data_IF_737779182696
#
_entry.id   IF_737779182696
#
_cell.length_a   1.000
_cell.length_b   1.000
_cell.length_c   1.000
_cell.angle_alpha   90.00
_cell.angle_beta   90.00
_cell.angle_gamma   90.00
#
_symmetry.space_group_name_H-M   'P 1'
#
loop_
_entity.id
_entity.type
_entity.pdbx_description
1 polymer ?
#
# COMPACT_ATOMS: atom_id res chain seq x y z
N UNK A 1 5.92 -8.57 -12.79
CA UNK A 1 5.01 -8.66 -11.52
C UNK A 1 5.28 -9.58 -10.72
N UNK A 2 5.39 -9.15 -9.61
CA UNK A 2 5.90 -10.51 -8.19
C UNK A 2 5.52 -11.52 -8.50
N UNK A 3 6.15 -12.46 -8.73
CA UNK A 3 6.28 -13.97 -9.00
C UNK A 3 4.79 -14.46 -7.52
N UNK A 4 5.18 -14.32 -6.41
CA UNK A 4 4.54 -14.39 -5.56
C UNK A 4 2.70 -14.00 -5.01
N UNK A 5 2.75 -12.59 -5.88
CA UNK A 5 1.49 -12.20 -5.41
C UNK A 5 1.03 -12.43 -7.16
N UNK A 6 1.38 -12.77 -8.41
CA UNK A 6 0.98 -13.72 -9.58
C UNK A 6 -0.02 -14.77 -9.14
N UNK A 7 1.14 -15.78 -8.56
CA UNK A 7 0.70 -16.81 -8.15
C UNK A 7 0.18 -17.02 -6.72
N UNK A 8 -0.50 -16.31 -6.02
CA UNK A 8 -1.65 -15.94 -5.17
C UNK A 8 -2.94 -15.43 -5.83
N UNK A 9 -2.73 -14.60 -6.60
CA UNK A 9 -3.83 -13.53 -7.34
C UNK A 9 -4.52 -15.50 -8.18
N UNK A 10 -4.00 -15.73 -9.02
CA UNK A 10 -3.90 -16.90 -9.91
C UNK A 10 -5.19 -18.08 -9.04
N UNK A 11 -4.40 -18.15 -8.05
CA UNK A 11 -4.90 -19.78 -7.35
C UNK A 11 -6.26 -18.79 -6.76
N UNK A 12 -6.33 -17.35 -6.45
CA UNK A 12 -7.87 -17.54 -5.61
C UNK A 12 -8.74 -17.60 -7.16
N UNK A 13 -8.31 -16.84 -8.03
CA UNK A 13 -9.58 -16.85 -8.93
C UNK A 13 -9.30 -18.23 -9.67
N UNK A 14 -8.54 -19.23 -9.62
CA UNK A 14 -8.94 -20.25 -9.87
C UNK A 14 -10.15 -20.74 -8.94
N UNK A 15 -9.89 -20.78 -7.59
CA UNK A 15 -10.50 -21.23 -6.65
C UNK A 15 -11.88 -20.59 -6.46
N UNK A 16 -11.98 -19.54 -6.80
CA UNK A 16 -13.53 -18.55 -6.48
C UNK A 16 -14.65 -18.99 -8.12
N UNK A 17 -14.04 -18.60 -9.20
CA UNK A 17 -14.12 -18.68 -10.66
C UNK A 17 -14.32 -19.97 -11.63
N UNK A 18 -12.90 -20.93 -11.12
CA UNK A 18 -13.29 -21.93 -11.41
C UNK A 18 -12.75 -21.81 -13.50
N UNK A 19 -11.41 -20.84 -13.25
CA UNK A 19 -11.30 -21.03 -14.81
C UNK A 19 -10.42 -21.76 -15.60
N UNK A 20 -10.13 -21.90 -16.42
CA UNK A 20 -9.49 -22.78 -17.48
C UNK A 20 -8.60 -22.18 -18.27
N UNK A 21 -6.81 -22.18 -18.36
CA UNK A 21 -6.17 -21.98 -18.99
C UNK A 21 -6.06 -22.05 -20.82
N UNK A 22 -6.00 -20.92 -21.51
CA UNK A 22 -6.35 -20.88 -22.58
C UNK A 22 -5.22 -19.63 -23.63
N UNK A 23 -4.12 -20.45 -23.20
CA UNK A 23 -2.94 -19.54 -23.95
C UNK A 23 -2.60 -18.12 -22.93
N UNK A 24 -2.50 -17.08 -23.26
CA UNK A 24 -2.20 -15.71 -22.59
C UNK A 24 -3.48 -15.35 -21.52
N UNK A 25 -4.85 -16.18 -21.61
CA UNK A 25 -5.53 -16.00 -20.88
C UNK A 25 -6.51 -17.17 -20.51
N UNK A 26 -7.36 -16.83 -19.11
CA UNK A 26 -7.76 -17.12 -18.25
C UNK A 26 -9.18 -17.61 -18.53
N UNK A 27 -9.56 -18.49 -19.00
CA UNK A 27 -11.56 -18.25 -19.80
C UNK A 27 -12.42 -19.39 -18.95
N UNK A 28 -13.72 -19.45 -19.42
CA UNK A 28 -14.45 -19.73 -18.95
C UNK A 28 -14.84 -20.39 -17.41
N UNK A 29 -14.11 -19.34 -16.80
CA UNK A 29 -14.64 -18.74 -15.04
C UNK A 29 -16.14 -18.13 -15.29
N UNK A 30 -16.66 -18.50 -14.07
CA UNK A 30 -18.04 -18.28 -13.72
C UNK A 30 -18.13 -17.16 -13.43
N UNK A 31 -19.18 -16.25 -14.03
CA UNK A 31 -19.28 -14.70 -13.75
C UNK A 31 -20.28 -14.44 -12.53
N UNK A 32 -19.51 -13.70 -11.65
CA UNK A 32 -20.92 -13.19 -10.80
C UNK A 32 -21.83 -12.84 -10.55
N UNK A 33 -21.60 -11.94 -11.68
CA UNK A 33 -22.93 -10.78 -12.73
C UNK A 33 -24.13 -11.81 -13.24
N UNK A 34 -23.77 -12.89 -14.04
CA UNK A 34 -24.62 -13.81 -14.77
C UNK A 34 -24.85 -15.38 -14.22
N UNK A 35 -23.35 -15.66 -13.60
CA UNK A 35 -23.63 -17.10 -13.30
C UNK A 35 -22.97 -18.22 -14.69
N UNK A 36 -22.69 -17.45 -15.38
CA UNK A 36 -22.35 -18.24 -16.39
C UNK A 36 -21.04 -18.11 -16.50
N UNK A 37 -20.28 -19.35 -17.38
CA UNK A 37 -19.05 -19.71 -17.71
C UNK A 37 -18.56 -18.89 -19.15
N UNK A 38 -18.40 -17.51 -18.73
CA UNK A 38 -17.95 -16.45 -19.83
C UNK A 38 -17.49 -15.35 -19.30
N UNK A 39 -16.58 -15.61 -17.85
CA UNK A 39 -15.45 -14.61 -17.22
C UNK A 39 -14.23 -15.06 -18.17
N UNK A 40 -13.41 -13.93 -18.00
CA UNK A 40 -11.89 -14.06 -18.99
C UNK A 40 -11.44 -13.27 -18.03
N UNK A 41 -9.83 -13.27 -17.79
CA UNK A 41 -8.75 -12.52 -17.64
C UNK A 41 -7.30 -13.07 -18.14
N UNK A 42 -6.78 -11.76 -18.62
CA UNK A 42 -4.88 -12.49 -18.69
C UNK A 42 -4.36 -13.00 -17.94
N UNK A 43 -3.51 -14.23 -18.25
CA UNK A 43 -3.01 -14.84 -17.57
C UNK A 43 -1.92 -14.17 -16.88
N UNK A 44 -0.89 -13.48 -17.37
CA UNK A 44 0.52 -13.14 -17.09
C UNK A 44 0.13 -11.63 -16.48
N UNK A 45 -0.90 -10.68 -16.47
CA UNK A 45 -1.24 -9.87 -15.74
C UNK A 45 -2.38 -9.49 -15.59
N UNK A 46 -3.12 -10.79 -14.60
CA UNK A 46 -4.33 -10.31 -14.39
C UNK A 46 -4.91 -9.50 -13.23
N UNK A 47 -4.99 -8.13 -14.17
CA UNK A 47 -5.49 -6.91 -13.72
C UNK A 47 -7.06 -6.99 -13.34
N UNK A 48 -7.64 -7.01 -15.11
CA UNK A 48 -9.30 -6.73 -15.30
C UNK A 48 -9.77 -7.95 -15.39
N UNK A 49 -10.82 -8.54 -14.51
CA UNK A 49 -11.54 -9.79 -15.00
C UNK A 49 -13.00 -8.71 -15.88
N UNK A 50 -13.46 -9.44 -17.01
CA UNK A 50 -14.38 -9.14 -18.03
C UNK A 50 -15.53 -9.91 -18.47
N UNK A 51 -16.50 -9.69 -18.20
CA UNK A 51 -17.46 -10.88 -18.36
C UNK A 51 -17.93 -10.94 -20.19
N UNK A 52 -17.50 -12.16 -20.91
CA UNK A 52 -17.90 -11.57 -22.91
C UNK A 52 -18.94 -11.77 -22.80
N UNK A 53 -19.65 -11.67 -22.09
CA UNK A 53 -21.26 -11.57 -22.52
C UNK A 53 -21.67 -9.66 -22.52
N UNK A 54 -20.88 -9.06 -22.92
CA UNK A 54 -21.11 -7.37 -22.90
C UNK A 54 -22.41 -6.96 -23.12
N UNK A 55 -23.03 -7.23 -24.24
CA UNK A 55 -24.40 -6.69 -24.29
C UNK A 55 -25.83 -7.68 -23.40
N UNK A 56 -25.41 -8.34 -22.74
CA UNK A 56 -26.34 -9.12 -21.79
C UNK A 56 -25.68 -9.14 -19.66
N UNK A 57 -24.58 -8.83 -19.86
CA UNK A 57 -23.89 -8.63 -18.43
C UNK A 57 -22.85 -7.64 -18.20
N UNK A 58 -21.73 -7.33 -19.28
CA UNK A 58 -20.95 -6.31 -19.34
C UNK A 58 -20.31 -6.29 -17.63
N UNK A 59 -20.28 -7.41 -17.16
CA UNK A 59 -19.67 -7.00 -15.82
C UNK A 59 -17.99 -7.16 -15.96
N UNK A 60 -17.33 -5.81 -15.07
CA UNK A 60 -16.28 -5.77 -15.05
C UNK A 60 -15.69 -5.65 -13.86
N UNK A 61 -14.40 -6.12 -13.14
CA UNK A 61 -13.69 -6.11 -11.81
C UNK A 61 -12.44 -6.05 -11.88
N UNK A 62 -12.06 -4.86 -11.18
CA UNK A 62 -10.20 -4.66 -11.01
C UNK A 62 -9.87 -5.71 -9.80
N UNK A 63 -9.02 -6.59 -9.94
CA UNK A 63 -8.62 -7.82 -9.01
C UNK A 63 -8.41 -6.93 -7.94
N UNK A 64 -7.05 -5.60 -7.95
CA UNK A 64 -7.18 -5.29 -6.82
C UNK A 64 -8.37 -4.75 -5.90
N UNK A 65 -9.38 -4.38 -6.14
CA UNK A 65 -10.86 -4.08 -5.58
C UNK A 65 -11.29 -5.36 -5.25
N UNK A 66 -11.10 -6.59 -5.55
CA UNK A 66 -11.85 -8.04 -5.18
C UNK A 66 -10.99 -8.95 -4.52
N UNK A 67 -9.52 -8.24 -4.57
CA UNK A 67 -8.03 -8.85 -3.79
C UNK A 67 -7.55 -8.01 -2.83
N UNK A 68 -8.09 -6.63 -2.34
CA UNK A 68 -7.30 -5.88 -1.62
C UNK A 68 -6.43 -6.42 -0.75
N UNK A 69 -6.62 -7.46 0.01
CA UNK A 69 -5.81 -8.15 0.97
C UNK A 69 -4.60 -8.51 0.47
N UNK A 70 -4.47 -9.31 -0.63
CA UNK A 70 -3.38 -9.30 -1.47
C UNK A 70 -2.23 -8.77 -1.30
N UNK A 71 -2.97 -7.24 -2.02
CA UNK A 71 -2.46 -6.78 -2.11
C UNK A 71 -1.41 -5.27 -0.98
N UNK A 72 -2.17 -5.60 0.16
CA UNK A 72 -2.02 -4.95 1.51
C UNK A 72 -1.85 -5.84 2.29
N UNK A 73 -1.07 -7.22 1.99
CA UNK A 73 -0.60 -7.78 3.48
C UNK A 73 1.23 -7.88 3.12
N UNK A 74 1.51 -6.93 3.20
CA UNK A 74 3.23 -6.14 3.18
C UNK A 74 4.32 -7.14 4.23
N UNK A 75 3.91 -7.12 5.32
CA UNK A 75 4.71 -8.19 6.13
C UNK A 75 4.20 -9.98 6.00
N UNK A 76 3.37 -10.39 5.24
CA UNK A 76 3.50 -11.48 4.77
C UNK A 76 4.49 -11.59 3.92
N UNK A 77 4.91 -10.65 2.92
CA UNK A 77 5.29 -10.96 1.56
C UNK A 77 7.13 -10.27 2.27
N UNK A 78 7.13 -9.50 3.25
CA UNK A 78 8.23 -8.95 3.59
C UNK A 78 8.66 -9.16 4.84
N UNK A 79 8.75 -10.45 5.41
CA UNK A 79 8.61 -10.85 6.76
C UNK A 79 10.24 -9.42 7.16
N UNK A 80 10.10 -9.72 8.88
CA UNK A 80 11.34 -8.91 8.97
C UNK A 80 12.63 -10.00 9.56
N UNK A 81 13.74 -9.23 9.26
CA UNK A 81 14.51 -9.87 9.25
C UNK A 81 16.02 -9.22 10.09
N UNK A 82 17.17 -9.71 11.03
CA UNK A 82 17.92 -8.61 11.25
C UNK A 82 18.53 -7.87 10.23
N UNK A 83 19.03 -8.62 8.68
CA UNK A 83 19.42 -8.03 8.51
C UNK A 83 18.55 -7.08 7.69
N UNK A 84 17.36 -6.96 7.54
CA UNK A 84 16.12 -6.03 7.20
C UNK A 84 15.19 -5.98 8.11
N UNK A 85 15.77 -5.21 8.89
CA UNK A 85 13.86 -4.80 10.34
C UNK A 85 13.06 -4.00 9.59
N UNK A 86 13.36 -3.53 8.25
CA UNK A 86 12.04 -2.35 7.80
C UNK A 86 11.75 -3.37 6.96
N UNK A 87 11.82 -4.59 6.04
CA UNK A 87 11.33 -4.85 5.00
C UNK A 87 10.14 -4.82 4.89
N UNK A 88 9.05 -5.21 4.98
CA UNK A 88 7.51 -4.12 4.81
C UNK A 88 7.22 -3.23 4.50
N UNK A 89 8.06 -2.15 5.80
CA UNK A 89 7.78 -1.08 5.92
C UNK A 89 8.68 -0.30 4.36
N UNK A 90 9.91 -0.67 4.12
CA UNK A 90 10.28 -0.61 2.72
C UNK A 90 9.52 -1.14 1.81
N UNK A 91 9.18 -2.23 1.66
CA UNK A 91 7.90 -2.24 0.06
C UNK A 91 7.01 -1.56 0.21
N UNK A 92 6.36 -1.27 1.54
CA UNK A 92 5.34 -0.45 1.35
C UNK A 92 5.76 0.95 0.83
N UNK A 93 6.70 1.79 1.23
CA UNK A 93 7.03 3.11 0.74
C UNK A 93 7.85 3.05 -0.69
N UNK A 94 8.29 1.83 -1.08
CA UNK A 94 9.02 1.91 -2.25
C UNK A 94 7.57 1.54 -3.31
N UNK A 95 6.86 0.04 -3.24
CA UNK A 95 5.64 -0.11 -4.28
C UNK A 95 4.27 0.19 -3.92
N UNK A 96 4.21 0.97 -2.89
CA UNK A 96 2.53 1.60 -2.65
C UNK A 96 2.87 3.01 -2.65
N UNK A 97 3.80 3.79 -2.21
CA UNK A 97 4.15 5.35 -1.80
C UNK A 97 4.68 5.86 -3.42
N UNK A 98 5.26 4.95 -3.90
CA UNK A 98 6.86 5.27 -5.05
C UNK A 98 7.94 5.63 -4.74
N UNK A 99 8.53 5.59 -3.36
CA UNK A 99 9.97 6.64 -3.14
C UNK A 99 11.00 5.63 -3.08
N UNK A 100 12.63 6.63 -3.36
CA UNK A 100 13.12 5.84 -3.46
C UNK A 100 13.53 6.01 -2.01
N UNK A 101 13.87 4.57 -1.93
CA UNK A 101 14.33 4.11 -0.36
C UNK A 101 15.93 4.49 0.06
N UNK A 102 16.81 5.01 -0.68
CA UNK A 102 17.84 5.50 -0.77
C UNK A 102 17.59 6.97 -0.14
N UNK A 103 17.02 7.89 -0.85
CA UNK A 103 16.65 9.51 -0.30
C UNK A 103 15.75 9.18 0.84
N UNK A 104 15.29 8.38 1.25
CA UNK A 104 14.48 8.28 2.68
C UNK A 104 14.63 7.57 3.89
N UNK A 105 16.23 6.63 3.43
CA UNK A 105 16.89 5.67 4.40
C UNK A 105 16.68 6.03 5.73
N UNK A 106 16.50 5.82 6.80
CA UNK A 106 16.70 6.62 8.25
C UNK A 106 15.53 7.11 8.50
N UNK A 107 14.32 7.39 7.91
CA UNK A 107 13.38 8.47 8.34
C UNK A 107 11.95 7.61 9.06
N UNK A 108 12.62 7.15 9.06
CA UNK A 108 11.24 5.96 9.50
C UNK A 108 11.85 4.21 9.90
N UNK A 109 11.23 3.66 11.03
CA UNK A 109 11.36 2.42 11.20
C UNK A 109 9.80 1.80 10.84
N UNK A 110 9.81 0.05 10.78
CA UNK A 110 8.71 -0.58 10.61
C UNK A 110 8.55 -0.77 12.53
N UNK A 111 6.72 -0.44 12.62
CA UNK A 111 6.65 -1.15 13.96
C UNK A 111 5.42 -1.41 14.03
N UNK A 112 4.84 -1.98 15.13
CA UNK A 112 3.47 -2.82 15.19
C UNK A 112 2.36 -2.21 16.17
N UNK A 113 1.78 -1.99 15.40
CA UNK A 113 0.41 -1.70 15.79
C UNK A 113 -1.02 -2.72 16.34
N UNK A 114 -1.37 -2.53 17.72
CA UNK A 114 -2.40 -3.40 18.01
C UNK A 114 -3.87 -2.82 18.63
N UNK A 115 -4.89 -3.07 17.83
CA UNK A 115 -5.95 -2.34 18.00
C UNK A 115 -7.14 -3.04 19.05
N UNK A 116 -6.86 -2.40 20.25
CA UNK A 116 -7.60 -3.60 21.60
C UNK A 116 -8.73 -3.70 21.31
N UNK A 117 -9.57 -2.88 20.89
CA UNK A 117 -11.14 -3.29 20.73
C UNK A 117 -11.61 -4.40 19.51
N UNK A 118 -11.06 -4.63 18.51
CA UNK A 118 -11.06 -5.44 17.40
C UNK A 118 -9.91 -6.59 17.75
N UNK A 119 -9.35 -6.70 18.43
CA UNK A 119 -8.00 -7.05 18.69
C UNK A 119 -7.25 -8.27 17.95
N UNK A 120 -7.10 -6.90 16.54
CA UNK A 120 -6.50 -7.15 15.44
C UNK A 120 -5.07 -6.27 15.54
N UNK A 121 -3.75 -6.78 14.90
CA UNK A 121 -3.16 -6.27 14.42
C UNK A 121 -2.51 -5.83 13.21
N UNK A 122 -1.59 -4.75 12.82
CA UNK A 122 -0.80 -4.77 11.68
C UNK A 122 0.20 -4.30 11.37
N UNK A 123 1.48 -4.63 10.64
CA UNK A 123 2.58 -3.71 10.85
C UNK A 123 1.97 -1.61 10.30
N UNK A 124 3.74 -0.97 10.93
CA UNK A 124 3.01 0.30 10.65
C UNK A 124 4.69 0.69 10.19
N UNK A 125 4.70 1.82 9.08
CA UNK A 125 5.42 2.80 9.04
C UNK A 125 5.53 3.78 10.25
N UNK A 126 6.61 3.75 11.02
CA UNK A 126 6.42 4.94 11.97
C UNK A 126 7.47 6.23 11.61
N UNK A 127 7.18 7.13 11.16
CA UNK A 127 7.83 8.90 11.34
C UNK A 127 8.46 9.46 12.51
N UNK A 128 9.41 9.37 13.52
CA UNK A 128 9.53 10.14 14.72
C UNK A 128 9.42 11.43 14.65
N UNK A 129 8.53 12.29 15.79
CA UNK A 129 8.57 13.82 15.79
C UNK A 129 9.31 13.58 16.99
N UNK A 130 10.62 14.43 16.81
CA UNK A 130 11.37 14.60 17.59
C UNK A 130 11.00 15.82 18.77
N UNK A 131 10.85 15.20 19.83
CA UNK A 131 10.04 16.35 20.92
C UNK A 131 8.87 16.10 20.91
N UNK A 132 7.84 15.59 20.31
CA UNK A 132 6.09 15.50 20.56
C UNK A 132 6.33 14.28 20.29
N UNK A 133 6.78 13.50 19.61
CA UNK A 133 6.13 11.82 19.88
C UNK A 133 6.55 10.68 18.31
N UNK A 134 5.67 10.89 17.63
CA UNK A 134 5.80 10.20 16.53
C UNK A 134 4.39 9.81 15.61
N UNK A 135 4.27 9.93 14.24
CA UNK A 135 3.62 9.75 13.22
C UNK A 135 3.32 8.11 13.09
N UNK A 136 2.38 7.43 12.92
CA UNK A 136 2.57 6.20 12.03
C UNK A 136 1.11 5.80 11.02
N UNK A 137 1.33 4.80 9.99
CA UNK A 137 0.78 4.79 9.11
C UNK A 137 0.43 3.06 9.30
N UNK A 138 -0.38 2.58 9.22
CA UNK A 138 -1.32 1.49 9.31
C UNK A 138 -0.89 0.49 7.82
N UNK A 139 -0.25 -0.47 7.48
CA UNK A 139 0.49 -0.87 6.14
C UNK A 139 -0.32 -1.92 5.78
N UNK A 140 -0.67 -2.68 6.99
CA UNK A 140 -1.00 -4.36 6.47
C UNK A 140 -2.55 -4.00 6.55
N UNK A 141 -3.33 -4.47 5.62
CA UNK A 141 -4.92 -4.48 5.54
C UNK A 141 -5.41 -2.73 6.46
N UNK A 142 -5.07 -1.64 5.81
CA UNK A 142 -5.68 -1.01 6.61
C UNK A 142 -6.83 -0.57 6.98
N UNK A 143 -8.03 -0.87 5.76
CA UNK A 143 -9.10 -1.32 5.66
C UNK A 143 -9.87 -1.90 7.20
N UNK A 144 -9.57 -2.70 7.61
CA UNK A 144 -10.14 -3.47 9.07
C UNK A 144 -9.97 -2.71 10.23
N UNK A 145 -9.42 -1.55 10.33
CA UNK A 145 -9.19 -0.72 10.76
C UNK A 145 -10.20 0.62 10.73
N UNK A 146 -11.41 0.62 9.67
CA UNK A 146 -11.78 1.54 9.42
C UNK A 146 -10.84 2.89 9.27
N UNK A 147 -12.08 3.92 9.20
CA UNK A 147 -11.38 5.04 8.91
C UNK A 147 -10.01 5.22 9.34
N UNK A 148 -9.33 4.91 10.40
CA UNK A 148 -8.36 5.03 10.96
C UNK A 148 -7.10 4.48 10.64
N UNK A 149 -6.60 4.99 9.40
CA UNK A 149 -5.09 4.25 8.56
C UNK A 149 -4.24 5.25 9.34
N UNK A 150 -4.01 5.99 9.45
CA UNK A 150 -3.02 6.53 10.12
C UNK A 150 -3.50 7.48 11.55
N UNK A 151 -2.01 7.63 12.49
CA UNK A 151 -2.40 8.28 13.67
C UNK A 151 -1.13 8.91 14.53
N UNK A 152 -1.51 10.16 15.69
CA UNK A 152 -0.59 10.41 16.12
C UNK A 152 0.05 9.38 17.47
N UNK A 153 0.85 9.40 18.10
CA UNK A 153 0.87 8.23 19.53
C UNK A 153 0.15 9.30 20.61
N UNK A 154 -0.59 8.35 21.20
CA UNK A 154 -1.24 9.36 22.56
C UNK A 154 -0.62 10.45 23.25
N UNK A 155 -1.28 11.41 23.54
CA UNK A 155 -0.53 12.84 23.92
C UNK A 155 0.19 13.44 22.94
N UNK A 156 0.65 13.20 21.84
CA UNK A 156 1.09 13.92 20.84
C UNK A 156 0.67 15.50 20.66
N UNK A 157 1.11 16.40 20.98
CA UNK A 157 0.60 18.16 20.64
C UNK A 157 1.00 18.38 19.65
N UNK A 158 1.05 17.91 18.60
CA UNK A 158 1.32 19.13 16.97
C UNK A 158 0.95 19.73 16.60
N UNK A 159 -0.03 20.71 17.36
CA UNK A 159 -0.77 21.95 16.86
C UNK A 159 0.59 22.97 17.05
N UNK A 160 0.84 23.62 15.56
CA UNK A 160 1.67 24.75 15.43
C UNK A 160 3.19 24.40 15.05
N UNK A 161 3.23 22.64 14.34
CA UNK A 161 4.38 22.35 14.41
C UNK A 161 4.49 21.60 12.83
N UNK A 162 5.70 21.27 12.67
CA UNK A 162 5.62 20.22 11.05
C UNK A 162 6.92 19.60 11.34
N UNK A 163 6.66 18.54 10.45
CA UNK A 163 7.75 17.56 9.93
C UNK A 163 8.66 17.91 8.97
N UNK A 164 10.10 17.79 9.04
CA UNK A 164 10.78 17.70 8.12
C UNK A 164 11.67 16.48 8.40
N UNK A 165 12.38 16.14 7.25
CA UNK A 165 13.29 15.04 6.55
C UNK A 165 14.49 15.06 7.94
N UNK A 166 14.86 14.09 8.38
CA UNK A 166 15.92 13.98 9.86
C UNK A 166 17.22 14.32 9.02
N UNK A 167 17.30 14.53 7.50
CA UNK A 167 18.85 14.92 6.49
C UNK A 167 18.27 16.16 6.22
N UNK A 168 17.17 16.75 6.44
CA UNK A 168 17.13 17.94 6.12
C UNK A 168 17.98 19.21 6.23
N UNK A 169 18.83 19.82 5.73
CA UNK A 169 19.61 20.94 6.00
C UNK A 169 19.12 22.67 5.60
N UNK A 170 18.63 23.69 6.06
CA UNK A 170 17.86 25.26 5.84
C UNK A 170 19.75 25.93 5.38
N UNK A 171 20.27 25.68 4.83
CA UNK A 171 21.71 26.15 4.46
C UNK A 171 20.88 26.96 3.08
N UNK A 172 21.06 28.39 2.99
CA UNK A 172 20.54 28.65 1.67
C UNK A 172 19.62 28.56 1.13
N UNK A 173 18.39 28.32 1.58
CA UNK A 173 17.13 28.18 1.12
C UNK A 173 16.63 29.46 0.54
N UNK A 174 16.60 29.37 -0.75
CA UNK A 174 15.34 30.19 -1.28
C UNK A 174 14.21 30.20 -1.43
N UNK A 175 13.15 29.14 -1.18
CA UNK A 175 11.97 28.55 -1.40
C UNK A 175 11.80 27.17 -0.69
N UNK A 176 10.54 28.04 0.21
CA UNK A 176 9.77 26.41 1.20
C UNK A 176 8.87 26.54 0.57
N UNK A 177 8.68 24.51 0.31
CA UNK A 177 7.35 24.22 0.09
C UNK A 177 6.61 23.53 1.44
N UNK A 178 5.39 23.79 1.67
CA UNK A 178 5.08 23.20 2.73
C UNK A 178 3.78 22.31 2.23
N UNK A 179 3.97 20.96 2.54
CA UNK A 179 2.78 19.99 1.70
C UNK A 179 1.83 19.56 3.45
N UNK A 180 0.74 19.13 2.91
CA UNK A 180 -0.21 18.58 3.95
C UNK A 180 0.12 17.44 4.94
N UNK A 181 1.09 17.13 3.88
CA UNK A 181 1.30 15.16 4.64
C UNK A 181 2.67 14.67 4.06
N UNK A 182 3.18 13.37 5.42
CA UNK A 182 5.05 13.50 5.18
C UNK A 182 4.75 12.32 3.97
N UNK A 183 3.82 12.01 3.30
CA UNK A 183 3.92 10.71 1.92
C UNK A 183 3.67 11.89 0.62
N UNK A 184 3.69 13.58 0.52
CA UNK A 184 3.04 14.08 -0.41
C UNK A 184 4.83 15.31 -0.30
N UNK A 185 5.60 14.58 0.16
CA UNK A 185 7.18 15.38 0.16
C UNK A 185 7.60 14.67 -0.71
N UNK A 186 7.41 14.25 -2.03
CA UNK A 186 7.83 13.88 -3.43
C UNK A 186 7.70 15.05 -4.52
N UNK A 187 8.91 15.86 -4.81
CA UNK A 187 8.35 17.23 -5.48
C UNK A 187 9.37 16.41 -7.00
N UNK A 188 8.73 16.99 -8.02
CA UNK A 188 9.35 16.99 -9.03
C UNK A 188 10.42 17.83 -9.55
N UNK A 189 11.94 16.93 -9.69
CA UNK A 189 12.70 17.30 -10.41
C UNK A 189 13.53 18.84 -10.13
N UNK A 190 13.10 19.69 -9.48
CA UNK A 190 13.87 20.87 -9.03
C UNK A 190 13.55 21.58 -7.46
N UNK A 191 12.89 21.07 -6.91
CA UNK A 191 12.63 21.68 -5.76
C UNK A 191 13.43 20.96 -4.50
N UNK A 192 14.57 21.52 -3.88
CA UNK A 192 15.88 21.67 -3.58
C UNK A 192 15.68 21.05 -1.48
N UNK A 193 14.13 21.61 -1.13
CA UNK A 193 13.45 21.33 0.27
C UNK A 193 12.01 21.36 -0.02
N UNK A 194 11.84 20.55 0.87
CA UNK A 194 9.97 20.26 1.63
C UNK A 194 9.79 19.89 2.90
N UNK A 195 8.68 20.35 3.08
CA UNK A 195 8.30 20.16 4.63
C UNK A 195 6.79 19.73 4.79
N UNK A 196 6.36 18.96 5.79
CA UNK A 196 5.04 18.41 5.83
C UNK A 196 4.75 19.21 7.10
N UNK A 197 3.49 19.73 6.70
CA UNK A 197 2.38 19.78 7.68
C UNK A 197 1.80 18.83 8.43
N UNK A 198 1.85 18.98 9.86
CA UNK A 198 1.38 17.67 10.85
C UNK A 198 0.19 17.86 11.37
#
# INVERSE_FOLDING_TARGET
MYSQLHAAITQRLDAEFGFKHSGEWMRQGRCPGCGKKELYIHADHPWVLRCGRLSKCGYEGHVRDLYSDLFSSWSDRFPQAPESPNAAADAYMQHDRGFDLARISGWYSQEYYHHRELDIGTATVRFPLPGIGYWERLIDRPHRFGKKKAHFNYGCKYQGTWWQAPTQRWDDVQELFIVEGIFKLDCPGSCRQSCSMI
#
